data_IF_551588627127
#
_entry.id   IF_551588627127
#
_cell.length_a   1.000
_cell.length_b   1.000
_cell.length_c   1.000
_cell.angle_alpha   90.00
_cell.angle_beta   90.00
_cell.angle_gamma   90.00
#
_symmetry.space_group_name_H-M   'P 1'
#
loop_
_entity.id
_entity.type
_entity.pdbx_description
1 polymer ?
#
# COMPACT_ATOMS: atom_id res chain seq x y z
N UNK A 1 8.12 3.36 27.47
CA UNK A 1 8.62 3.22 26.64
C UNK A 1 8.11 1.56 26.22
N UNK A 2 7.07 1.67 25.13
CA UNK A 2 6.73 0.21 24.90
C UNK A 2 7.10 -0.55 23.29
N UNK A 3 7.48 -1.68 23.38
CA UNK A 3 8.18 -1.99 21.79
C UNK A 3 6.76 -2.68 21.06
N UNK A 4 6.67 -2.03 19.68
CA UNK A 4 5.75 -2.27 18.87
C UNK A 4 6.40 -2.95 17.89
N UNK A 5 5.63 -3.72 17.37
CA UNK A 5 5.85 -5.17 16.54
C UNK A 5 5.15 -4.88 14.81
N UNK A 6 5.72 -4.69 14.04
CA UNK A 6 4.83 -4.44 12.73
C UNK A 6 5.15 -6.30 11.92
N UNK A 7 4.72 -6.79 11.70
CA UNK A 7 3.89 -7.97 11.23
C UNK A 7 3.48 -7.82 9.85
N UNK A 8 3.98 -7.94 8.42
CA UNK A 8 3.41 -8.16 7.35
C UNK A 8 3.02 -9.12 6.77
N UNK A 9 2.23 -9.00 5.92
CA UNK A 9 0.88 -10.71 4.86
C UNK A 9 1.93 -11.16 4.14
N UNK A 10 2.72 -10.45 3.73
CA UNK A 10 3.79 -11.28 2.59
C UNK A 10 4.79 -12.09 3.16
N UNK A 11 4.96 -12.00 4.06
CA UNK A 11 6.07 -13.14 4.51
C UNK A 11 7.50 -12.28 5.00
N UNK A 12 7.25 -11.14 4.55
CA UNK A 12 8.44 -10.15 5.35
C UNK A 12 8.74 -10.45 6.80
N UNK A 13 10.49 -10.07 7.16
CA UNK A 13 10.56 -10.23 8.29
C UNK A 13 10.25 -9.11 9.09
N UNK A 14 9.63 -9.36 10.70
CA UNK A 14 8.88 -8.39 11.13
C UNK A 14 9.48 -7.16 12.07
N UNK A 15 9.45 -5.92 11.82
CA UNK A 15 10.14 -5.05 12.08
C UNK A 15 9.54 -4.06 13.96
N UNK A 16 10.76 -4.48 14.13
CA UNK A 16 10.32 -3.77 16.36
C UNK A 16 10.60 -2.79 16.53
N UNK A 17 10.32 -1.83 16.75
CA UNK A 17 10.66 0.00 17.50
C UNK A 17 9.99 0.16 18.84
N UNK A 18 11.02 1.12 19.36
CA UNK A 18 10.74 1.51 20.85
C UNK A 18 9.88 2.56 20.66
N UNK A 19 8.30 2.86 20.90
CA UNK A 19 7.58 4.09 21.26
C UNK A 19 7.63 4.32 22.14
N UNK A 20 6.44 5.95 22.53
CA UNK A 20 6.20 6.28 23.04
C UNK A 20 4.92 6.76 23.64
N UNK A 21 4.22 6.19 24.67
CA UNK A 21 2.88 6.25 24.37
C UNK A 21 1.70 7.61 23.56
N UNK A 22 2.58 8.58 23.43
CA UNK A 22 2.47 9.70 22.77
C UNK A 22 2.57 10.00 21.42
N UNK A 23 2.92 8.78 21.13
CA UNK A 23 2.94 8.80 19.04
C UNK A 23 2.40 7.69 18.73
N UNK A 24 2.08 8.52 17.40
CA UNK A 24 1.31 7.44 16.93
C UNK A 24 1.99 6.23 16.44
N UNK A 25 1.17 4.61 16.16
CA UNK A 25 1.13 3.84 15.35
C UNK A 25 1.87 3.93 13.98
N UNK A 26 0.99 5.16 13.16
CA UNK A 26 1.72 5.61 11.97
C UNK A 26 3.06 6.27 12.19
N UNK A 27 3.41 7.32 13.04
CA UNK A 27 4.76 7.45 13.12
C UNK A 27 5.50 6.79 13.46
N UNK A 28 5.42 6.19 14.16
CA UNK A 28 6.19 4.60 14.89
C UNK A 28 6.51 3.31 13.78
N UNK A 29 5.70 3.79 12.43
CA UNK A 29 5.72 2.77 11.22
C UNK A 29 6.78 3.89 10.27
N UNK A 30 6.38 5.19 10.20
CA UNK A 30 7.19 6.41 9.29
C UNK A 30 9.08 5.95 9.80
N UNK A 31 9.01 6.31 11.07
CA UNK A 31 10.48 6.09 11.90
C UNK A 31 11.03 4.54 11.38
N UNK A 32 10.44 3.91 10.89
CA UNK A 32 11.00 1.95 11.35
C UNK A 32 10.83 2.24 9.94
N UNK A 33 10.74 2.81 8.87
CA UNK A 33 10.59 2.43 7.38
C UNK A 33 9.22 1.44 6.90
N UNK A 34 8.36 1.47 7.54
CA UNK A 34 7.09 0.56 7.76
C UNK A 34 6.01 1.18 6.63
N UNK A 35 6.00 0.94 5.60
CA UNK A 35 4.69 1.15 4.34
C UNK A 35 3.44 1.12 4.82
N UNK A 36 2.79 2.45 5.31
CA UNK A 36 1.47 2.44 5.18
C UNK A 36 0.64 3.51 4.72
N UNK A 37 -0.04 3.28 4.14
CA UNK A 37 -0.95 4.12 3.23
C UNK A 37 -2.09 4.90 3.70
N UNK A 38 -1.48 6.36 3.88
CA UNK A 38 -1.82 7.06 4.76
C UNK A 38 -1.77 8.78 3.62
N UNK A 39 -2.87 8.83 2.91
CA UNK A 39 -2.72 9.96 1.91
C UNK A 39 -3.16 11.35 2.42
N UNK A 40 -3.86 11.15 3.97
CA UNK A 40 -4.11 12.78 4.50
C UNK A 40 -2.94 13.10 6.03
N UNK A 41 -1.71 12.29 5.72
CA UNK A 41 -0.87 12.52 6.73
C UNK A 41 -0.85 12.50 7.67
N UNK A 42 -2.08 11.53 8.19
CA UNK A 42 -2.33 10.90 9.43
C UNK A 42 -3.24 12.21 10.07
N UNK A 43 -4.08 12.90 9.68
CA UNK A 43 -5.19 13.36 10.25
C UNK A 43 -6.52 12.22 10.51
N UNK A 44 -6.38 11.61 10.03
CA UNK A 44 -8.29 10.62 10.57
C UNK A 44 -9.05 10.99 9.20
N UNK A 45 -8.63 11.72 8.31
CA UNK A 45 -9.74 12.14 7.65
C UNK A 45 -10.16 10.90 6.42
N UNK A 46 -9.18 10.55 5.88
CA UNK A 46 -9.21 9.41 4.85
C UNK A 46 -9.45 7.91 4.85
N UNK A 47 -9.42 6.87 6.52
CA UNK A 47 -9.55 5.80 6.47
C UNK A 47 -8.57 4.77 5.81
N UNK A 48 -7.26 5.15 5.49
CA UNK A 48 -6.44 4.64 4.37
C UNK A 48 -5.38 3.48 5.54
N UNK A 49 -5.18 4.07 6.22
CA UNK A 49 -3.98 3.69 7.27
C UNK A 49 -4.50 2.63 8.00
N UNK A 50 -5.19 1.42 7.63
CA UNK A 50 -5.31 0.21 8.81
C UNK A 50 -4.35 -0.46 8.93
N UNK A 51 -4.23 -0.84 10.06
CA UNK A 51 -3.65 -1.55 10.49
C UNK A 51 -4.35 -2.92 11.13
N UNK A 52 -3.84 -4.20 11.68
CA UNK A 52 -4.88 -5.10 12.04
C UNK A 52 -3.91 -5.26 14.22
N UNK A 53 -4.42 -4.89 14.96
CA UNK A 53 -4.31 -5.60 16.44
C UNK A 53 -4.07 -6.77 16.07
N UNK A 54 -2.77 -8.28 16.38
CA UNK A 54 -2.50 -9.36 16.76
C UNK A 54 -2.58 -9.30 17.91
N UNK A 55 -1.53 -8.76 18.42
CA UNK A 55 -1.75 -8.63 20.41
C UNK A 55 -1.55 -7.62 20.72
N UNK A 56 -1.57 -7.25 22.31
CA UNK A 56 -1.07 -5.92 22.66
C UNK A 56 -2.13 -5.40 23.12
N UNK A 57 -2.12 -3.82 23.75
CA UNK A 57 -3.55 -2.34 23.58
C UNK A 57 -2.79 -1.56 22.78
N UNK A 58 -3.88 -1.36 22.23
CA UNK A 58 -3.42 0.00 21.54
C UNK A 58 -4.75 0.84 22.21
N UNK A 59 -4.51 2.45 22.39
CA UNK A 59 -5.25 3.38 22.67
C UNK A 59 -5.74 4.14 21.61
N UNK A 60 -7.07 4.63 21.95
CA UNK A 60 -7.26 5.79 20.36
C UNK A 60 -8.52 6.01 20.30
N UNK A 61 -9.49 7.04 19.65
CA UNK A 61 -10.70 6.81 19.55
C UNK A 61 -11.10 5.77 18.35
N UNK A 62 -12.36 5.19 18.62
CA UNK A 62 -12.73 4.74 17.61
C UNK A 62 -13.27 5.80 16.33
N UNK A 63 -13.30 5.81 14.56
CA UNK A 63 -13.22 6.26 13.76
C UNK A 63 -14.68 5.89 13.34
N UNK A 64 -15.45 6.29 12.22
CA UNK A 64 -16.68 6.28 11.63
C UNK A 64 -15.87 5.46 10.35
N UNK A 65 -14.28 5.59 9.91
CA UNK A 65 -13.98 4.88 9.28
C UNK A 65 -14.18 3.14 9.18
N UNK A 66 -13.83 2.56 10.86
CA UNK A 66 -13.62 1.18 11.31
C UNK A 66 -15.65 0.97 11.81
N UNK A 67 -15.82 -0.10 11.09
CA UNK A 67 -17.21 -0.64 11.62
C UNK A 67 -16.82 -1.82 12.86
N UNK A 68 -17.81 -1.47 13.62
CA UNK A 68 -18.21 -2.12 15.18
C UNK A 68 -17.18 -3.40 14.72
N UNK A 69 -17.63 -4.11 13.86
CA UNK A 69 -17.46 -5.38 13.95
C UNK A 69 -16.15 -5.58 12.70
N UNK A 70 -15.69 -4.32 12.56
CA UNK A 70 -14.23 -4.20 11.79
C UNK A 70 -13.24 -4.22 13.56
N UNK A 71 -13.61 -3.76 14.02
CA UNK A 71 -12.79 -3.14 15.44
C UNK A 71 -12.63 -4.12 16.44
N UNK A 72 -14.16 -5.15 16.51
CA UNK A 72 -13.65 -6.64 17.49
C UNK A 72 -13.22 -7.07 16.93
N UNK A 73 -12.79 -6.89 15.19
CA UNK A 73 -11.76 -8.06 14.58
C UNK A 73 -10.23 -7.64 14.72
N UNK A 74 -10.48 -6.56 15.31
CA UNK A 74 -8.44 -6.15 15.47
C UNK A 74 -8.48 -4.71 14.86
N UNK A 75 -8.96 -4.48 13.90
CA UNK A 75 -8.77 -3.63 12.85
C UNK A 75 -8.84 -2.14 13.58
N UNK A 76 -7.91 -0.81 13.36
CA UNK A 76 -7.53 0.00 13.57
C UNK A 76 -6.75 1.18 12.51
N UNK A 77 -7.25 2.49 12.82
CA UNK A 77 -6.24 3.22 12.32
C UNK A 77 -5.15 4.02 12.75
N UNK A 78 -4.22 3.22 12.21
CA UNK A 78 -2.30 3.53 12.60
C UNK A 78 -2.54 5.29 13.46
N UNK A 79 -2.82 6.14 12.65
CA UNK A 79 -2.81 7.26 13.01
C UNK A 79 -3.46 7.92 14.46
N UNK A 80 -4.63 6.80 14.52
CA UNK A 80 -5.32 7.28 15.66
C UNK A 80 -5.10 7.05 16.96
N UNK A 81 -4.33 5.67 16.60
CA UNK A 81 -3.71 4.81 17.89
C UNK A 81 -2.35 4.95 18.27
N UNK A 82 -2.40 4.48 19.68
CA UNK A 82 -0.98 4.91 20.51
C UNK A 82 -0.52 3.72 21.16
N UNK A 83 0.29 3.20 21.41
CA UNK A 83 0.55 1.60 21.73
C UNK A 83 0.08 2.27 23.51
N UNK A 84 -0.43 1.31 24.43
CA UNK A 84 -0.65 1.48 25.71
C UNK A 84 0.21 0.03 26.52
N UNK A 85 0.68 -0.89 25.57
CA UNK A 85 1.22 -2.18 26.19
C UNK A 85 2.39 -2.15 25.02
N UNK A 86 3.11 -3.23 25.31
CA UNK A 86 4.08 -4.28 24.08
C UNK A 86 2.86 -4.48 23.08
N UNK A 87 2.73 -4.25 21.56
CA UNK A 87 1.73 -4.50 21.12
C UNK A 87 2.94 -5.34 19.23
N UNK A 88 1.78 -5.95 18.81
CA UNK A 88 2.26 -6.24 17.49
C UNK A 88 0.60 -6.26 16.52
N UNK A 89 1.35 -5.61 15.50
CA UNK A 89 0.42 -4.80 14.61
C UNK A 89 0.60 -5.56 13.58
N UNK A 90 -0.28 -6.13 12.61
CA UNK A 90 -0.61 -6.12 10.83
C UNK A 90 -0.44 -5.42 10.31
N UNK A 91 0.46 -5.47 9.04
CA UNK A 91 0.33 -4.12 8.06
C UNK A 91 -0.23 -4.79 6.85
N UNK A 92 -1.24 -4.84 6.28
CA UNK A 92 -1.70 -5.41 4.95
C UNK A 92 -0.65 -4.92 3.70
N UNK A 93 -0.83 -5.97 2.69
CA UNK A 93 -0.38 -5.63 1.68
C UNK A 93 -0.79 -4.48 0.73
N UNK A 94 -0.33 -3.59 0.86
CA UNK A 94 -0.66 -2.00 0.47
C UNK A 94 -0.29 -3.01 -1.23
N UNK A 95 0.46 -3.17 -1.67
CA UNK A 95 0.60 -3.51 -3.59
C UNK A 95 -0.02 -4.25 -3.80
N UNK A 96 -0.82 -5.36 -2.92
CA UNK A 96 -2.03 -6.02 -3.43
C UNK A 96 -3.22 -5.32 -3.86
N UNK A 97 -3.10 -4.66 -2.62
CA UNK A 97 -4.76 -3.54 -2.72
C UNK A 97 -4.47 -2.66 -4.46
N UNK A 98 -3.24 -2.45 -4.62
CA UNK A 98 -3.26 -1.56 -5.89
C UNK A 98 -3.17 -2.21 -7.27
N UNK A 99 -2.82 -3.43 -7.09
CA UNK A 99 -2.66 -4.84 -7.75
C UNK A 99 -4.20 -4.99 -8.19
N UNK A 100 -5.17 -5.08 -7.28
CA UNK A 100 -6.87 -5.40 -7.51
C UNK A 100 -6.95 -4.05 -8.71
N UNK A 101 -6.76 -2.68 -7.87
CA UNK A 101 -7.44 -1.45 -8.44
C UNK A 101 -6.51 -1.54 -10.03
N UNK A 102 -5.68 -2.02 -10.37
CA UNK A 102 -4.89 -1.72 -11.69
C UNK A 102 -4.93 -3.02 -12.18
N UNK A 103 -5.68 -3.73 -12.99
CA UNK A 103 -5.30 -4.97 -13.67
C UNK A 103 -4.47 -3.96 -15.25
N UNK A 104 -2.79 -3.91 -14.82
CA UNK A 104 -2.70 -4.41 -15.94
C UNK A 104 -2.38 -5.71 -16.08
N UNK A 105 -2.61 -5.83 -17.64
CA UNK A 105 -2.36 -6.95 -18.50
C UNK A 105 -1.17 -7.76 -18.01
N UNK A 106 -1.15 -8.94 -17.63
CA UNK A 106 -0.04 -9.88 -17.29
C UNK A 106 0.37 -10.72 -18.18
N UNK A 107 1.02 -9.84 -19.27
CA UNK A 107 1.56 -10.49 -20.78
C UNK A 107 1.94 -11.68 -20.25
N UNK A 108 2.57 -12.20 -19.42
CA UNK A 108 3.18 -13.71 -18.79
C UNK A 108 1.91 -14.85 -18.74
N UNK A 109 0.71 -14.36 -18.51
CA UNK A 109 -0.35 -15.50 -18.72
C UNK A 109 -0.76 -15.64 -19.60
N UNK A 110 -0.67 -16.67 -19.99
CA UNK A 110 -1.27 -17.34 -21.57
C UNK A 110 -2.84 -17.24 -21.79
N UNK A 111 -3.52 -16.85 -20.63
CA UNK A 111 -4.76 -16.40 -21.17
C UNK A 111 -5.44 -15.00 -21.45
N UNK A 112 -3.92 -14.06 -20.48
CA UNK A 112 -4.41 -12.58 -21.11
C UNK A 112 -3.36 -12.53 -22.67
N UNK A 113 -2.81 -13.35 -22.55
CA UNK A 113 -1.83 -13.06 -24.39
C UNK A 113 -3.39 -13.13 -25.18
N UNK A 114 -4.21 -14.69 -24.91
CA UNK A 114 -5.07 -14.97 -25.96
C UNK A 114 -5.81 -14.02 -26.25
N UNK A 115 -6.50 -13.24 -25.12
CA UNK A 115 -8.00 -12.37 -24.84
C UNK A 115 -6.96 -11.44 -25.51
N UNK A 116 -5.94 -10.57 -25.55
CA UNK A 116 -5.15 -9.80 -26.45
C UNK A 116 -4.90 -9.44 -27.56
N UNK A 117 -4.79 -11.01 -28.24
CA UNK A 117 -4.69 -11.25 -29.40
C UNK A 117 -5.95 -11.02 -30.22
N UNK A 118 -6.97 -11.78 -29.53
CA UNK A 118 -8.43 -11.79 -30.08
C UNK A 118 -9.10 -10.48 -30.00
N UNK A 119 -8.65 -9.58 -29.11
CA UNK A 119 -9.14 -8.00 -29.38
C UNK A 119 -8.29 -7.52 -30.36
N UNK A 120 -6.79 -7.68 -30.65
CA UNK A 120 -5.98 -7.35 -31.43
C UNK A 120 -6.77 -7.40 -33.11
N UNK A 121 -7.14 -9.23 -33.24
CA UNK A 121 -7.31 -9.26 -34.26
C UNK A 121 -8.75 -8.73 -35.09
N UNK A 122 -9.73 -8.32 -34.02
CA UNK A 122 -11.02 -7.58 -34.23
C UNK A 122 -10.88 -6.17 -33.99
N UNK A 123 -10.16 -5.52 -33.60
CA UNK A 123 -9.74 -4.13 -34.25
C UNK A 123 -8.86 -4.16 -35.21
N UNK A 124 -8.42 -4.64 -35.94
CA UNK A 124 -7.93 -4.85 -37.43
C UNK A 124 -8.85 -5.88 -38.15
N UNK A 125 -9.72 -6.49 -38.26
CA UNK A 125 -11.00 -6.78 -38.60
C UNK A 125 -11.78 -5.49 -38.96
N UNK A 126 -12.11 -4.68 -38.36
CA UNK A 126 -12.80 -3.28 -38.17
C UNK A 126 -11.73 -2.73 -38.71
N UNK A 127 -10.76 -2.59 -39.40
CA UNK A 127 -10.09 -1.93 -40.33
C UNK A 127 -10.10 -0.87 -39.88
N UNK A 128 -9.37 -0.44 -38.83
CA UNK A 128 -9.09 0.80 -37.75
C UNK A 128 -7.32 0.27 -38.13
N UNK A 129 -6.80 1.20 -38.78
CA UNK A 129 -5.42 1.02 -38.74
C UNK A 129 -4.48 1.79 -37.33
N UNK A 130 -4.14 0.73 -36.63
CA UNK A 130 -3.41 1.34 -35.33
C UNK A 130 -1.94 1.48 -35.87
N UNK A 131 -2.10 2.85 -36.62
CA UNK A 131 -0.94 3.61 -37.27
C UNK A 131 -1.05 4.32 -35.46
N UNK A 132 0.18 3.78 -35.21
CA UNK A 132 0.81 4.63 -33.86
C UNK A 132 1.39 5.96 -33.96
N UNK A 133 0.82 7.26 -33.66
CA UNK A 133 1.35 8.09 -33.77
C UNK A 133 1.89 8.56 -32.74
N UNK A 134 2.64 7.68 -31.90
CA UNK A 134 3.37 8.19 -31.54
C UNK A 134 5.15 6.88 -31.98
N UNK A 135 6.14 8.05 -31.79
CA UNK A 135 7.59 7.47 -32.33
C UNK A 135 8.10 7.61 -31.36
N UNK A 136 9.23 6.46 -31.08
CA UNK A 136 10.10 6.36 -30.11
C UNK A 136 10.95 7.23 -30.84
N UNK A 137 12.06 7.67 -29.75
CA UNK A 137 13.01 8.33 -29.87
C UNK A 137 14.54 7.32 -28.77
N UNK A 138 15.15 7.04 -29.17
CA UNK A 138 16.54 6.84 -28.61
C UNK A 138 17.34 8.20 -28.14
N UNK A 139 16.94 8.51 -27.09
CA UNK A 139 18.11 10.02 -26.49
C UNK A 139 19.39 9.36 -26.00
N UNK A 140 20.37 9.41 -26.44
CA UNK A 140 21.43 9.48 -25.91
C UNK A 140 22.00 11.10 -24.55
N UNK A 141 21.88 10.46 -23.84
CA UNK A 141 22.05 11.66 -22.78
C UNK A 141 23.32 11.72 -21.78
N UNK A 142 24.08 12.32 -21.76
CA UNK A 142 25.24 12.41 -20.92
C UNK A 142 24.93 12.39 -19.36
N UNK A 143 25.73 12.05 -18.64
CA UNK A 143 25.27 12.16 -16.88
C UNK A 143 25.22 13.15 -16.65
N UNK A 144 24.10 14.17 -16.20
CA UNK A 144 24.67 15.09 -15.41
C UNK A 144 25.55 16.06 -14.38
N UNK A 145 26.44 16.84 -14.46
CA UNK A 145 27.69 17.07 -13.49
C UNK A 145 26.61 18.10 -12.83
N UNK A 146 27.28 18.14 -11.35
CA UNK A 146 26.91 19.26 -11.02
C UNK A 146 27.07 20.26 -11.16
N UNK A 147 27.63 20.74 -12.17
CA UNK A 147 27.97 22.55 -12.19
C UNK A 147 27.31 22.58 -14.17
N UNK A 148 26.32 22.22 -14.67
CA UNK A 148 25.17 22.01 -15.32
C UNK A 148 23.63 22.50 -14.89
#
# INVERSE_FOLDING_TARGET
MFELTFQFENDEKPVVISVSPEESVLDAARKANVAIDAPCSGNGSCGKCRVKLVSGELTGPQTSHISDEEYADGWRLSCCMHAASDAVVLVPDIASAYRSRMKTADLSSGEEIRIFEELLAGVQGAGISLGNGFRAVDLQLDEPTLDD
#
